data_IF_151392281543
#
_entry.id   IF_151392281543
#
_cell.length_a   1.000
_cell.length_b   1.000
_cell.length_c   1.000
_cell.angle_alpha   90.00
_cell.angle_beta   90.00
_cell.angle_gamma   90.00
#
_symmetry.space_group_name_H-M   'P 1'
#
loop_
_entity.id
_entity.type
_entity.pdbx_description
1 polymer ?
#
# COMPACT_ATOMS: atom_id res chain seq x y z
N UNK A 1 6.25 18.06 19.29
CA UNK A 1 7.04 17.24 18.09
C UNK A 1 6.21 16.11 18.19
N UNK A 2 5.53 15.72 16.90
CA UNK A 2 5.49 14.41 16.27
C UNK A 2 6.25 13.47 16.06
N UNK A 3 6.27 12.21 17.22
CA UNK A 3 6.96 10.68 17.05
C UNK A 3 6.46 9.62 15.91
N UNK A 4 7.52 8.65 15.95
CA UNK A 4 6.72 7.57 15.02
C UNK A 4 5.53 7.02 15.29
N UNK A 5 5.49 6.65 16.85
CA UNK A 5 4.36 6.03 17.60
C UNK A 5 2.90 6.40 17.35
N UNK A 6 3.40 7.79 17.33
CA UNK A 6 2.23 9.12 16.93
C UNK A 6 1.84 8.83 15.18
N UNK A 7 2.61 8.96 14.63
CA UNK A 7 2.38 8.68 13.14
C UNK A 7 2.00 7.78 12.89
N UNK A 8 2.38 6.25 13.61
CA UNK A 8 1.60 4.73 13.24
C UNK A 8 0.29 4.88 13.76
N UNK A 9 -0.34 5.35 14.93
CA UNK A 9 -1.13 5.15 15.67
C UNK A 9 -2.42 5.97 14.54
N UNK A 10 -1.94 7.05 13.58
CA UNK A 10 -3.10 8.26 13.15
C UNK A 10 -3.21 7.11 11.88
N UNK A 11 -1.62 6.74 11.37
CA UNK A 11 -2.22 6.08 9.93
C UNK A 11 -3.02 5.20 10.35
N UNK A 12 -2.93 4.29 11.38
CA UNK A 12 -3.79 2.98 11.69
C UNK A 12 -5.10 3.07 11.83
N UNK A 13 -5.46 4.28 12.53
CA UNK A 13 -6.56 4.98 12.40
C UNK A 13 -7.27 5.57 11.45
N UNK A 14 -6.60 5.79 10.56
CA UNK A 14 -7.57 6.12 9.26
C UNK A 14 -7.55 5.04 8.32
N UNK A 15 -6.21 4.21 8.08
CA UNK A 15 -6.45 2.89 6.83
C UNK A 15 -6.48 2.18 7.85
N UNK A 16 -7.40 1.10 6.78
CA UNK A 16 -8.26 0.14 7.11
C UNK A 16 -7.24 -1.16 6.81
N UNK A 17 -7.29 -1.76 8.31
CA UNK A 17 -6.65 -3.28 8.16
C UNK A 17 -7.32 -4.00 8.06
N UNK A 18 -6.69 -5.02 6.94
CA UNK A 18 -7.52 -6.06 6.52
C UNK A 18 -7.17 -7.61 7.25
N UNK A 19 -8.14 -8.16 7.03
CA UNK A 19 -7.74 -9.85 7.10
C UNK A 19 -6.69 -10.12 5.86
N UNK A 20 -6.51 -11.30 6.66
CA UNK A 20 -5.41 -12.10 5.17
C UNK A 20 -6.31 -12.78 4.27
N UNK A 21 -7.39 -12.74 4.62
CA UNK A 21 -8.65 -13.78 3.67
C UNK A 21 -9.38 -12.66 2.98
N UNK A 22 -9.45 -11.69 3.73
CA UNK A 22 -9.51 -10.17 2.84
C UNK A 22 -8.70 -9.87 1.60
N UNK A 23 -7.71 -9.78 2.02
CA UNK A 23 -6.81 -9.29 1.10
C UNK A 23 -6.82 -10.64 0.11
N UNK A 24 -6.63 -11.69 0.59
CA UNK A 24 -6.47 -12.76 -0.84
C UNK A 24 -8.01 -12.60 -1.66
N UNK A 25 -8.59 -12.09 -1.47
CA UNK A 25 -10.15 -11.83 -2.05
C UNK A 25 -9.85 -10.38 -3.16
N UNK A 26 -8.68 -9.19 -2.60
CA UNK A 26 -8.42 -8.13 -3.65
C UNK A 26 -7.96 -8.63 -4.38
N UNK A 27 -6.62 -9.57 -4.12
CA UNK A 27 -5.45 -9.96 -5.27
C UNK A 27 -6.19 -10.80 -6.35
N UNK A 28 -7.27 -10.97 -6.16
CA UNK A 28 -8.27 -11.58 -7.66
C UNK A 28 -9.06 -10.48 -8.03
N UNK A 29 -9.59 -9.52 -7.60
CA UNK A 29 -10.08 -8.08 -8.14
C UNK A 29 -9.25 -7.40 -8.95
N UNK A 30 -9.43 -7.49 -10.56
CA UNK A 30 -8.90 -6.78 -11.60
C UNK A 30 -8.15 -5.33 -11.44
N UNK A 31 -9.29 -4.75 -10.78
CA UNK A 31 -9.34 -3.22 -10.29
C UNK A 31 -8.28 -3.07 -8.77
N UNK A 32 -7.84 -4.03 -8.43
CA UNK A 32 -6.62 -3.95 -7.28
C UNK A 32 -5.25 -3.66 -7.78
N UNK A 33 -4.48 -2.79 -7.11
CA UNK A 33 -3.57 -2.32 -7.54
C UNK A 33 -2.62 -2.78 -6.30
N UNK A 34 -1.32 -4.14 -6.23
CA UNK A 34 -0.88 -4.41 -5.17
C UNK A 34 0.66 -3.50 -4.94
N UNK A 35 0.79 -2.74 -4.13
CA UNK A 35 1.78 -1.85 -3.30
C UNK A 35 2.65 -2.56 -2.35
N UNK A 36 4.41 -2.77 -3.17
CA UNK A 36 4.69 -3.44 -2.23
C UNK A 36 6.18 -2.03 -1.82
N UNK A 37 6.00 -1.73 -0.74
CA UNK A 37 6.91 -0.10 -0.48
C UNK A 37 7.93 -0.81 0.73
N UNK A 38 8.26 -2.04 0.23
CA UNK A 38 9.91 -2.66 1.09
C UNK A 38 10.61 -1.96 0.13
N UNK A 39 12.49 -2.30 0.71
CA UNK A 39 13.28 -2.05 -0.06
C UNK A 39 14.05 -2.99 -1.27
N UNK A 40 14.36 -3.03 -1.95
CA UNK A 40 14.96 -3.64 -3.25
C UNK A 40 15.41 -4.71 -2.44
N UNK A 41 16.45 -5.01 -1.74
CA UNK A 41 16.77 -5.50 -0.90
C UNK A 41 16.14 -6.97 -0.37
N UNK A 42 15.08 -6.11 0.13
CA UNK A 42 14.23 -7.00 1.18
C UNK A 42 13.67 -8.52 -0.41
N UNK A 43 12.94 -7.41 -1.26
CA UNK A 43 12.58 -8.05 -2.08
C UNK A 43 13.23 -9.58 -2.98
N UNK A 44 14.55 -9.03 -2.77
CA UNK A 44 15.64 -10.16 -3.20
C UNK A 44 16.02 -11.29 -2.64
N UNK A 45 15.72 -11.06 -0.81
CA UNK A 45 15.57 -12.25 -0.32
C UNK A 45 14.48 -13.00 0.03
N UNK A 46 13.55 -12.39 -0.06
CA UNK A 46 11.93 -13.08 0.49
C UNK A 46 11.10 -13.25 -0.79
N UNK A 47 11.23 -12.31 -2.09
CA UNK A 47 10.56 -12.59 -3.19
C UNK A 47 8.95 -11.85 -3.38
N UNK A 48 8.22 -11.06 -3.75
CA UNK A 48 7.03 -10.14 -3.56
C UNK A 48 6.26 -10.80 -3.95
N UNK A 49 5.09 -10.32 -3.58
CA UNK A 49 3.53 -10.84 -4.16
C UNK A 49 3.43 -10.65 -5.82
N UNK A 50 3.10 -12.02 -5.95
CA UNK A 50 2.73 -11.85 -7.61
C UNK A 50 1.74 -10.66 -8.56
N UNK A 51 2.43 -10.15 -9.32
CA UNK A 51 1.38 -8.86 -9.35
C UNK A 51 1.50 -7.49 -8.81
N UNK A 52 2.84 -7.93 -7.96
CA UNK A 52 2.90 -6.50 -6.68
C UNK A 52 3.86 -5.97 -7.62
N UNK A 53 3.33 -3.99 -7.52
CA UNK A 53 4.18 -3.00 -8.31
C UNK A 53 5.33 -2.87 -7.34
N UNK A 54 6.30 -2.90 -7.18
CA UNK A 54 7.82 -2.00 -6.37
C UNK A 54 7.75 -1.01 -6.32
N UNK A 55 7.42 -0.04 -5.48
CA UNK A 55 7.97 0.98 -5.21
C UNK A 55 8.17 1.42 -3.60
N UNK A 56 9.49 1.70 -3.33
CA UNK A 56 10.36 1.55 -2.04
C UNK A 56 9.54 2.83 -1.93
N UNK A 57 9.28 2.72 -0.42
CA UNK A 57 8.78 3.79 -0.02
C UNK A 57 8.97 5.62 0.41
N UNK A 58 10.55 5.48 0.22
CA UNK A 58 11.11 6.85 -0.34
C UNK A 58 10.86 7.50 -1.48
N UNK A 59 10.35 6.54 -2.40
CA UNK A 59 10.23 7.25 -4.00
C UNK A 59 8.61 7.20 -4.16
N UNK A 60 7.91 6.94 -3.35
CA UNK A 60 6.29 6.82 -3.78
C UNK A 60 5.46 8.02 -4.22
N UNK A 61 5.62 9.13 -3.53
CA UNK A 61 5.11 10.67 -3.99
C UNK A 61 5.60 10.47 -4.95
N UNK A 62 7.04 10.66 -6.14
CA UNK A 62 7.37 10.50 -7.03
C UNK A 62 7.20 10.11 -8.02
N UNK A 63 6.95 8.86 -7.73
CA UNK A 63 6.46 7.66 -9.01
C UNK A 63 5.52 6.79 -9.35
N UNK A 64 4.66 6.65 -7.97
CA UNK A 64 3.88 5.65 -8.25
C UNK A 64 2.24 6.50 -9.04
N UNK A 65 2.01 5.83 -9.64
CA UNK A 65 1.19 5.75 -11.00
C UNK A 65 0.11 4.61 -10.76
N UNK A 66 -0.60 4.60 -9.67
CA UNK A 66 -1.97 2.87 -9.69
C UNK A 66 -2.95 2.88 -10.64
N UNK A 67 -3.25 4.63 -11.19
CA UNK A 67 -3.97 4.48 -12.10
C UNK A 67 -3.55 3.76 -13.50
N UNK A 68 -2.65 4.19 -13.87
CA UNK A 68 -1.29 3.18 -15.34
C UNK A 68 -1.98 1.34 -15.37
N UNK A 69 -2.40 1.43 -14.10
CA UNK A 69 -2.44 -0.74 -14.08
C UNK A 69 -3.92 -1.11 -14.05
N UNK A 70 -4.73 0.15 -14.03
CA UNK A 70 -6.22 -0.11 -13.98
C UNK A 70 -7.36 0.01 -15.04
N UNK A 71 -7.93 -0.32 -15.49
CA UNK A 71 -9.11 0.65 -16.75
C UNK A 71 -10.13 1.46 -15.62
N UNK A 72 -10.74 0.87 -14.34
CA UNK A 72 -11.56 1.74 -13.65
C UNK A 72 -10.97 2.40 -12.72
N UNK A 73 -10.63 3.41 -12.68
CA UNK A 73 -9.67 4.30 -12.10
C UNK A 73 -10.83 4.52 -10.87
N UNK A 74 -12.33 5.00 -10.54
CA UNK A 74 -12.80 5.52 -10.00
C UNK A 74 -13.36 4.11 -9.06
N UNK A 75 -13.17 2.81 -9.00
CA UNK A 75 -13.35 1.99 -8.42
C UNK A 75 -12.14 0.98 -8.44
N UNK A 76 -10.72 1.56 -8.11
CA UNK A 76 -9.63 1.22 -7.60
C UNK A 76 -9.43 1.26 -6.43
N UNK A 77 -9.17 0.23 -6.21
CA UNK A 77 -8.65 -0.26 -5.04
C UNK A 77 -6.65 -0.60 -4.66
N UNK A 78 -5.78 -0.10 -3.66
CA UNK A 78 -5.08 0.09 -3.58
C UNK A 78 -4.63 -0.87 -2.10
N UNK A 79 -3.97 -1.93 -2.71
CA UNK A 79 -3.75 -2.89 -0.90
C UNK A 79 -1.68 -2.92 -1.18
N UNK A 80 -1.65 -2.34 -0.08
CA UNK A 80 -0.38 -1.77 0.26
C UNK A 80 0.26 -2.51 1.20
N UNK A 81 1.84 -3.25 1.02
CA UNK A 81 1.80 -3.77 2.00
C UNK A 81 3.61 -3.56 2.28
N UNK A 82 4.10 -4.14 3.62
CA UNK A 82 5.48 -4.02 4.09
C UNK A 82 5.75 -5.24 4.70
N UNK A 83 6.77 -5.57 5.68
CA UNK A 83 7.18 -6.65 6.43
C UNK A 83 6.04 -6.84 7.57
N UNK A 84 6.17 -6.08 8.25
CA UNK A 84 5.56 -5.85 9.32
C UNK A 84 4.01 -4.85 9.64
N UNK A 85 4.15 -4.24 8.49
CA UNK A 85 2.80 -3.60 8.61
C UNK A 85 3.01 -1.87 8.46
N UNK A 86 4.32 -1.57 9.14
CA UNK A 86 4.40 -0.23 9.74
C UNK A 86 4.35 0.70 8.75
N UNK A 87 5.81 0.38 7.45
CA UNK A 87 5.59 1.18 6.32
C UNK A 87 4.69 1.33 5.71
N UNK A 88 3.85 0.53 5.55
CA UNK A 88 2.23 0.34 4.66
C UNK A 88 1.37 1.15 5.14
N UNK A 89 1.49 0.81 6.62
CA UNK A 89 0.28 2.32 6.89
C UNK A 89 0.68 3.54 6.89
N UNK A 90 2.09 3.83 6.66
CA UNK A 90 2.55 5.36 6.70
C UNK A 90 2.49 5.49 5.27
N UNK A 91 2.68 4.86 3.87
CA UNK A 91 2.40 4.68 2.83
C UNK A 91 1.26 4.91 2.76
N UNK A 92 0.14 4.49 3.00
CA UNK A 92 -1.35 4.16 2.69
C UNK A 92 -1.80 5.44 3.23
N UNK A 93 -1.98 5.98 4.63
CA UNK A 93 -2.42 7.43 5.09
C UNK A 93 -1.94 8.43 3.76
N UNK A 94 -0.22 8.58 3.15
CA UNK A 94 0.03 9.32 2.22
C UNK A 94 -0.76 9.41 1.14
N UNK A 95 -1.09 7.71 0.59
CA UNK A 95 -2.07 7.81 -0.64
C UNK A 95 -3.31 8.48 -0.22
N UNK A 96 -3.81 8.08 0.78
CA UNK A 96 -5.16 8.79 1.35
C UNK A 96 -4.83 10.37 1.02
N UNK A 97 -3.82 10.80 1.86
CA UNK A 97 -3.89 12.51 1.69
C UNK A 97 -3.50 12.88 0.20
N UNK A 98 -3.18 12.27 -0.64
CA UNK A 98 -3.06 12.60 -1.76
C UNK A 98 -4.54 12.05 -2.88
N UNK A 99 -4.55 11.84 -2.36
CA UNK A 99 -6.40 11.80 -2.65
C UNK A 99 -7.43 10.58 -3.03
N UNK A 100 -6.33 9.38 -2.89
CA UNK A 100 -7.07 7.57 -3.13
C UNK A 100 -7.77 7.68 -2.12
N UNK A 101 -8.64 6.84 -2.26
CA UNK A 101 -10.05 6.74 -1.67
C UNK A 101 -10.20 5.45 -1.22
N UNK A 102 -9.75 4.35 -2.05
CA UNK A 102 -10.08 2.72 -1.88
C UNK A 102 -8.51 2.42 -1.28
N UNK A 103 -7.18 2.38 -0.16
CA UNK A 103 -6.54 1.99 0.31
C UNK A 103 -6.57 1.20 1.63
N UNK A 104 -6.13 0.34 1.34
CA UNK A 104 -5.95 -0.90 2.36
C UNK A 104 -4.53 -1.34 2.96
N UNK A 105 -4.19 -1.76 4.39
CA UNK A 105 -2.91 -2.49 4.68
C UNK A 105 -3.24 -3.61 5.01
#
# INVERSE_FOLDING_TARGET
MTNINELLKDANELVPRISIDDAKALLEDINTVILDVREGQELRETGKIKGAIHVPRGLLEFIFRPEDYVEDEENMKILVYCAAGARAALAAKTLMDIGYKNVFN
#
